data_IF_201158500606
#
_entry.id   IF_201158500606
#
_cell.length_a   1.000
_cell.length_b   1.000
_cell.length_c   1.000
_cell.angle_alpha   90.00
_cell.angle_beta   90.00
_cell.angle_gamma   90.00
#
_symmetry.space_group_name_H-M   'P 1'
#
loop_
_entity.id
_entity.type
_entity.pdbx_description
1 polymer ?
#
# COMPACT_ATOMS: atom_id res chain seq x y z
N UNK A 1 -34.61 40.55 50.27
CA UNK A 1 -34.31 40.51 51.60
C UNK A 1 -32.93 39.54 51.60
N UNK A 2 -31.99 39.88 52.31
CA UNK A 2 -31.96 41.00 53.35
C UNK A 2 -30.37 41.56 53.03
N UNK A 3 -30.85 42.65 53.64
CA UNK A 3 -29.62 43.75 53.54
C UNK A 3 -28.95 43.56 55.33
N UNK A 4 -27.55 44.19 54.88
CA UNK A 4 -26.96 44.63 56.19
C UNK A 4 -25.65 45.60 55.82
N UNK A 5 -25.51 46.65 56.34
CA UNK A 5 -24.30 48.12 55.74
C UNK A 5 -23.24 47.80 56.66
N UNK A 6 -22.19 48.25 55.93
CA UNK A 6 -21.31 49.05 56.98
C UNK A 6 -21.20 49.97 57.47
N UNK A 7 -20.36 50.35 58.63
CA UNK A 7 -18.96 51.18 58.13
C UNK A 7 -17.66 50.48 58.75
N UNK A 8 -16.89 51.50 58.87
CA UNK A 8 -15.97 53.15 58.46
C UNK A 8 -14.20 53.13 58.09
N UNK A 9 -14.03 54.07 57.33
CA UNK A 9 -12.93 55.05 57.35
C UNK A 9 -11.70 54.49 58.17
N UNK A 10 -10.35 54.67 57.39
CA UNK A 10 -9.77 55.75 57.43
C UNK A 10 -8.54 55.69 56.06
N UNK A 11 -8.19 56.81 55.42
CA UNK A 11 -7.07 57.25 54.74
C UNK A 11 -6.22 58.09 55.85
N UNK A 12 -5.08 58.62 55.09
CA UNK A 12 -4.40 58.27 54.05
C UNK A 12 -3.02 57.81 54.36
N UNK A 13 -2.24 57.59 53.59
CA UNK A 13 -0.25 58.00 52.65
C UNK A 13 -0.40 57.48 51.83
N UNK A 14 0.17 58.40 50.72
CA UNK A 14 1.26 59.61 50.32
C UNK A 14 2.82 58.75 50.61
N UNK A 15 3.15 57.61 49.96
CA UNK A 15 4.40 57.47 49.62
C UNK A 15 4.63 57.31 48.19
N UNK A 16 4.94 57.74 47.29
CA UNK A 16 5.34 57.71 46.03
C UNK A 16 6.80 57.34 45.80
N UNK A 17 7.22 56.31 45.88
CA UNK A 17 8.79 55.67 46.05
C UNK A 17 8.83 55.21 44.43
N UNK A 18 9.83 56.30 43.28
CA UNK A 18 10.25 55.74 42.14
C UNK A 18 11.06 54.94 42.30
N UNK A 19 10.13 53.95 41.53
CA UNK A 19 10.70 52.69 41.32
C UNK A 19 11.56 53.23 40.25
N UNK A 20 12.52 53.36 40.43
CA UNK A 20 14.03 53.54 39.10
C UNK A 20 14.52 52.51 38.80
N UNK A 21 13.54 52.09 37.38
CA UNK A 21 14.09 50.81 36.90
C UNK A 21 15.43 50.89 36.46
N UNK A 22 16.49 49.72 37.02
CA UNK A 22 17.60 50.04 36.94
C UNK A 22 17.60 48.67 35.72
N UNK A 23 16.99 49.40 34.40
CA UNK A 23 17.24 48.31 33.01
C UNK A 23 19.50 47.94 33.25
N UNK A 24 19.71 47.19 33.53
CA UNK A 24 20.63 45.87 33.18
C UNK A 24 21.63 46.26 31.96
N UNK A 25 23.10 46.97 33.00
CA UNK A 25 23.95 46.88 32.50
C UNK A 25 24.67 45.59 32.23
N UNK A 26 24.35 44.85 33.42
CA UNK A 26 24.91 43.34 33.83
C UNK A 26 24.29 42.58 32.26
N UNK A 27 23.22 43.03 31.79
CA UNK A 27 23.13 42.04 31.27
C UNK A 27 23.12 42.20 29.38
N UNK A 28 23.85 43.38 29.23
CA UNK A 28 24.79 43.76 28.07
C UNK A 28 26.24 43.16 27.88
N UNK A 29 26.65 43.17 28.96
CA UNK A 29 27.90 42.71 29.16
C UNK A 29 28.18 41.14 29.32
N UNK A 30 27.35 40.32 30.01
CA UNK A 30 27.00 39.15 29.51
C UNK A 30 26.32 38.61 28.29
N UNK A 31 25.42 39.17 27.71
CA UNK A 31 25.65 39.03 25.88
C UNK A 31 26.98 39.20 25.45
N UNK A 32 27.61 40.13 25.20
CA UNK A 32 29.01 40.67 24.63
C UNK A 32 30.14 39.23 25.44
N UNK A 33 30.18 38.82 26.20
CA UNK A 33 30.93 37.58 26.83
C UNK A 33 30.60 36.72 25.96
N UNK A 34 28.73 35.97 25.85
CA UNK A 34 28.40 35.35 25.61
C UNK A 34 29.00 35.08 23.98
N UNK A 35 29.23 36.30 23.16
CA UNK A 35 29.22 35.90 21.95
C UNK A 35 30.42 35.84 21.57
N UNK A 36 31.52 36.45 21.92
CA UNK A 36 33.04 36.01 22.17
C UNK A 36 33.12 34.85 22.00
N UNK A 37 32.41 34.11 23.48
CA UNK A 37 32.76 32.63 23.67
C UNK A 37 32.42 31.50 22.51
N UNK A 38 31.19 32.02 21.74
CA UNK A 38 30.73 30.80 20.71
C UNK A 38 31.66 31.33 19.43
N UNK A 39 32.28 32.85 19.58
CA UNK A 39 32.97 33.19 17.85
C UNK A 39 34.34 32.15 18.62
N UNK A 40 34.90 32.19 19.47
CA UNK A 40 35.61 31.16 20.07
C UNK A 40 35.69 29.74 19.31
N UNK A 41 34.81 29.44 19.96
CA UNK A 41 34.17 27.70 19.59
C UNK A 41 34.27 27.56 18.45
N UNK A 42 33.32 28.45 17.49
CA UNK A 42 33.36 28.34 16.28
C UNK A 42 34.78 28.22 15.20
N UNK A 43 35.43 29.05 15.96
CA UNK A 43 36.97 29.27 15.66
C UNK A 43 37.90 27.49 15.32
N UNK A 44 37.81 27.39 16.63
CA UNK A 44 38.45 26.35 17.13
C UNK A 44 37.68 24.69 16.05
N UNK A 45 36.30 24.64 16.43
CA UNK A 45 35.28 23.64 15.45
C UNK A 45 35.87 23.81 14.07
N UNK A 46 36.49 24.90 13.42
CA UNK A 46 36.66 24.96 11.90
C UNK A 46 37.90 25.06 11.72
N UNK A 47 38.87 24.53 12.54
CA UNK A 47 40.58 24.80 12.68
C UNK A 47 40.59 22.86 12.82
N UNK A 48 39.31 22.30 13.94
CA UNK A 48 39.85 21.20 14.38
C UNK A 48 38.28 20.68 14.47
N UNK A 49 37.31 20.36 13.00
CA UNK A 49 36.50 19.45 13.60
C UNK A 49 36.15 18.13 14.22
N UNK A 50 37.49 17.86 13.78
CA UNK A 50 37.55 16.22 14.96
C UNK A 50 37.30 16.76 16.29
N UNK A 51 37.53 17.93 17.03
CA UNK A 51 37.00 17.95 18.55
C UNK A 51 35.50 18.02 18.90
N UNK A 52 34.60 18.24 17.95
CA UNK A 52 33.20 18.18 18.23
C UNK A 52 32.33 17.21 18.78
N UNK A 53 33.35 16.14 17.96
CA UNK A 53 32.62 14.97 18.48
C UNK A 53 33.14 13.98 19.27
N UNK A 54 34.19 14.31 19.99
CA UNK A 54 34.93 13.45 20.87
C UNK A 54 34.16 14.15 22.50
N UNK A 55 34.27 13.31 23.52
CA UNK A 55 34.24 13.17 24.89
C UNK A 55 35.03 14.44 25.84
N UNK A 56 34.69 14.97 26.97
CA UNK A 56 35.54 15.98 27.42
C UNK A 56 36.91 14.80 27.55
N UNK A 57 36.65 13.84 28.39
CA UNK A 57 37.76 12.98 28.53
C UNK A 57 38.44 12.33 27.13
N UNK A 58 37.69 12.19 26.06
CA UNK A 58 38.52 12.10 24.73
C UNK A 58 39.60 13.34 24.31
N UNK A 59 39.03 14.52 24.59
CA UNK A 59 39.66 15.80 24.36
C UNK A 59 40.89 15.80 26.04
N UNK A 60 40.36 15.45 26.41
CA UNK A 60 42.09 15.27 27.74
C UNK A 60 43.03 14.35 27.25
N UNK A 61 42.60 13.27 26.87
CA UNK A 61 43.80 12.33 26.35
C UNK A 61 44.11 12.40 24.93
N UNK A 62 43.54 13.40 23.90
CA UNK A 62 43.89 14.42 22.64
C UNK A 62 44.90 15.33 22.93
N UNK A 63 44.96 15.81 24.20
CA UNK A 63 45.63 17.10 24.73
C UNK A 63 47.04 16.22 25.28
N UNK A 64 46.67 15.41 26.03
CA UNK A 64 47.95 14.52 26.91
C UNK A 64 49.00 13.85 25.91
N UNK A 65 48.20 13.71 24.51
CA UNK A 65 49.37 12.43 23.35
C UNK A 65 49.69 14.43 22.41
N UNK A 66 48.92 15.52 22.22
CA UNK A 66 49.25 16.40 21.71
C UNK A 66 50.91 17.15 22.46
N UNK A 67 50.96 17.20 24.07
CA UNK A 67 51.69 17.14 24.99
C UNK A 67 52.81 16.65 24.64
N UNK A 68 52.78 15.50 24.67
CA UNK A 68 53.74 14.52 24.23
C UNK A 68 54.44 14.60 23.15
N UNK A 69 53.71 14.91 21.78
CA UNK A 69 54.72 15.27 20.61
C UNK A 69 55.07 16.41 20.68
N UNK A 70 54.79 17.27 21.59
CA UNK A 70 55.22 18.73 21.75
C UNK A 70 54.50 19.69 21.04
N UNK A 71 53.60 19.14 20.59
CA UNK A 71 52.52 20.55 19.19
C UNK A 71 52.00 21.39 20.49
N UNK A 72 52.55 22.28 21.22
CA UNK A 72 52.22 23.40 22.22
C UNK A 72 51.03 24.30 21.61
N UNK A 73 50.72 24.25 20.30
CA UNK A 73 49.59 25.13 19.77
C UNK A 73 48.27 24.16 19.91
N UNK A 74 48.26 23.07 19.17
CA UNK A 74 47.59 22.12 19.17
C UNK A 74 46.76 21.82 20.71
N UNK A 75 48.01 21.39 21.66
CA UNK A 75 48.01 21.70 23.30
C UNK A 75 46.85 22.54 24.11
N UNK A 76 47.45 24.19 23.49
CA UNK A 76 46.75 24.95 24.00
C UNK A 76 45.28 25.24 23.53
N UNK A 77 45.09 24.74 22.25
CA UNK A 77 43.48 25.12 21.21
C UNK A 77 42.80 24.09 22.13
N UNK A 78 43.43 22.86 22.88
CA UNK A 78 42.63 21.67 23.07
C UNK A 78 42.27 21.83 24.69
N UNK A 79 43.07 22.67 25.43
CA UNK A 79 42.71 23.70 26.74
C UNK A 79 41.87 25.03 26.55
N UNK A 80 41.60 25.34 26.16
CA UNK A 80 40.93 26.35 25.98
C UNK A 80 39.51 25.82 25.31
N UNK A 81 39.37 24.96 24.03
CA UNK A 81 37.99 24.34 24.15
C UNK A 81 37.65 23.35 24.99
N UNK A 82 38.52 22.55 25.77
CA UNK A 82 37.67 22.32 27.36
C UNK A 82 36.85 23.37 28.23
N UNK A 83 37.70 24.09 27.83
CA UNK A 83 37.41 25.12 29.05
C UNK A 83 35.93 25.76 28.27
N UNK A 84 36.05 26.09 27.47
CA UNK A 84 34.47 26.78 26.52
C UNK A 84 33.43 25.74 26.70
N UNK A 85 33.89 24.34 26.46
CA UNK A 85 32.82 23.49 26.01
C UNK A 85 32.36 22.78 27.67
N UNK A 86 33.16 23.48 28.59
CA UNK A 86 32.60 23.57 29.96
C UNK A 86 31.18 24.18 29.91
N UNK A 87 31.06 25.28 29.24
CA UNK A 87 30.37 26.49 29.55
C UNK A 87 29.53 26.78 28.54
N UNK A 88 29.73 25.71 27.71
CA UNK A 88 28.81 26.11 26.19
C UNK A 88 28.69 24.70 25.55
N UNK A 89 28.19 23.56 25.06
CA UNK A 89 28.05 22.87 24.90
C UNK A 89 27.21 21.96 23.75
N UNK A 90 26.87 23.45 23.44
CA UNK A 90 26.02 23.05 21.75
C UNK A 90 26.36 22.12 20.56
N UNK A 91 27.29 22.43 20.19
CA UNK A 91 27.53 22.00 18.86
C UNK A 91 27.69 20.90 18.99
N UNK A 92 28.49 20.34 20.19
CA UNK A 92 29.15 18.91 20.41
C UNK A 92 27.42 17.80 20.51
N UNK A 93 26.70 18.54 21.42
CA UNK A 93 25.21 18.15 21.62
C UNK A 93 24.46 17.48 20.63
N UNK A 94 24.27 19.00 19.89
CA UNK A 94 24.10 18.63 18.49
C UNK A 94 24.85 17.90 17.46
N UNK A 95 26.07 17.55 17.52
CA UNK A 95 26.53 16.55 16.40
C UNK A 95 26.28 15.20 16.99
N UNK A 96 25.96 15.06 18.44
CA UNK A 96 26.13 13.42 18.96
C UNK A 96 24.44 13.09 18.67
N UNK A 97 23.77 14.23 18.93
CA UNK A 97 22.32 13.60 18.62
C UNK A 97 22.27 13.46 17.11
N UNK A 98 22.73 14.33 16.09
CA UNK A 98 22.99 14.40 14.58
C UNK A 98 23.44 12.67 14.25
N UNK A 99 24.44 12.20 15.14
CA UNK A 99 25.42 10.76 14.65
C UNK A 99 24.14 9.95 14.65
N UNK A 100 23.37 10.08 16.38
CA UNK A 100 22.42 9.06 16.78
C UNK A 100 21.15 9.25 15.87
N UNK A 101 20.82 10.14 15.10
CA UNK A 101 19.55 9.84 14.52
C UNK A 101 20.17 9.69 12.89
N UNK A 102 21.08 9.70 12.68
CA UNK A 102 21.90 9.18 11.34
C UNK A 102 21.57 7.66 11.36
N UNK A 103 22.37 7.00 12.15
CA UNK A 103 22.46 5.88 12.33
C UNK A 103 20.62 5.28 12.64
N UNK A 104 19.97 6.04 13.63
CA UNK A 104 18.46 5.10 13.72
C UNK A 104 17.64 5.37 12.64
N UNK A 105 18.22 6.48 11.51
CA UNK A 105 16.66 6.79 10.19
C UNK A 105 17.11 6.10 9.30
N UNK A 106 18.69 5.52 9.05
CA UNK A 106 19.39 5.10 7.91
C UNK A 106 18.76 3.62 8.07
N UNK A 107 19.18 2.69 9.18
CA UNK A 107 18.34 1.48 9.74
C UNK A 107 16.88 1.52 9.53
N UNK A 108 16.14 1.90 9.77
CA UNK A 108 14.83 2.50 9.48
C UNK A 108 14.61 2.50 8.22
N UNK A 109 15.19 3.64 7.08
CA UNK A 109 15.18 3.70 6.05
C UNK A 109 15.07 2.51 5.27
N UNK A 110 16.03 1.49 5.41
CA UNK A 110 16.67 -0.16 5.02
C UNK A 110 15.67 -0.56 5.45
N UNK A 111 15.32 -1.04 6.54
CA UNK A 111 13.85 -1.85 7.09
C UNK A 111 12.64 -1.42 6.32
N UNK A 112 12.35 -0.15 5.71
CA UNK A 112 11.23 0.04 4.73
C UNK A 112 11.18 -0.50 3.86
N UNK A 113 12.45 -0.39 2.96
CA UNK A 113 12.53 -0.53 1.23
C UNK A 113 13.03 -2.48 1.33
N UNK A 114 13.51 -2.74 2.18
CA UNK A 114 13.29 -4.42 2.65
C UNK A 114 11.62 -4.88 2.84
N UNK A 115 10.97 -4.15 3.54
CA UNK A 115 9.55 -4.79 3.45
C UNK A 115 9.07 -4.17 2.33
N UNK A 116 8.84 -3.12 2.03
CA UNK A 116 8.42 -2.72 0.74
C UNK A 116 8.97 -3.76 -0.82
N UNK A 117 9.72 -3.87 -0.55
CA UNK A 117 10.16 -4.83 -1.79
C UNK A 117 9.58 -6.73 -1.26
N UNK A 118 9.62 -6.61 -0.24
CA UNK A 118 9.16 -8.52 0.41
C UNK A 118 7.60 -8.43 -0.43
N UNK A 119 7.08 -7.25 0.12
CA UNK A 119 5.43 -6.42 -0.22
C UNK A 119 5.19 -7.16 -1.73
N UNK A 120 6.21 -6.62 -2.85
CA UNK A 120 5.38 -6.39 -4.15
C UNK A 120 6.23 -7.99 -4.79
N UNK A 121 7.24 -8.69 -3.67
CA UNK A 121 7.63 -10.26 -4.44
C UNK A 121 6.25 -10.76 -3.71
N UNK A 122 5.45 -10.63 -2.73
CA UNK A 122 4.38 -11.10 -2.28
C UNK A 122 2.99 -10.56 -2.90
N UNK A 123 3.07 -10.04 -3.56
CA UNK A 123 1.95 -9.14 -4.56
C UNK A 123 1.89 -9.79 -5.67
N UNK A 124 3.20 -10.37 -6.27
CA UNK A 124 3.37 -10.82 -7.91
C UNK A 124 3.04 -12.39 -7.67
N UNK A 125 3.72 -13.20 -6.68
CA UNK A 125 3.25 -14.21 -6.30
C UNK A 125 2.22 -14.57 -6.39
N UNK A 126 1.11 -13.95 -5.72
CA UNK A 126 -0.47 -14.16 -5.80
C UNK A 126 -0.91 -13.37 -6.83
N UNK A 127 -0.33 -12.64 -7.73
CA UNK A 127 -0.91 -12.17 -8.92
C UNK A 127 -0.68 -13.94 -9.92
N UNK A 128 0.42 -13.94 -10.26
CA UNK A 128 0.90 -15.24 -10.73
C UNK A 128 0.07 -16.44 -10.48
N UNK A 129 -0.31 -16.98 -9.21
CA UNK A 129 -1.37 -18.09 -8.29
C UNK A 129 -2.09 -17.63 -9.04
N UNK A 130 -2.94 -16.80 -8.86
CA UNK A 130 -4.14 -16.15 -9.26
C UNK A 130 -4.67 -16.35 -10.75
N UNK A 131 -3.85 -15.83 -11.66
CA UNK A 131 -3.25 -16.45 -13.12
C UNK A 131 -3.71 -17.54 -13.52
N UNK A 132 -2.62 -18.52 -12.62
CA UNK A 132 -2.73 -19.80 -12.71
C UNK A 132 -4.16 -20.64 -12.60
N UNK A 133 -4.27 -20.19 -11.30
CA UNK A 133 -5.73 -20.76 -11.01
C UNK A 133 -7.26 -20.39 -12.07
N UNK A 134 -7.41 -19.49 -12.76
CA UNK A 134 -8.11 -18.81 -13.21
C UNK A 134 -7.58 -19.78 -14.77
N UNK A 135 -6.72 -19.64 -15.41
CA UNK A 135 -6.33 -20.69 -16.58
C UNK A 135 -6.56 -22.05 -16.46
N UNK A 136 -6.35 -22.72 -15.26
CA UNK A 136 -6.86 -24.02 -14.92
C UNK A 136 -8.11 -23.96 -15.22
N UNK A 137 -9.09 -23.35 -14.62
CA UNK A 137 -10.37 -23.19 -13.91
C UNK A 137 -11.03 -22.96 -15.56
N UNK A 138 -10.37 -22.02 -16.17
CA UNK A 138 -11.37 -21.89 -17.51
C UNK A 138 -10.69 -22.75 -18.64
N UNK A 139 -9.58 -23.39 -18.48
CA UNK A 139 -9.76 -24.95 -19.30
C UNK A 139 -10.55 -25.50 -18.92
N UNK A 140 -10.76 -26.04 -17.88
CA UNK A 140 -11.94 -27.01 -17.06
C UNK A 140 -13.61 -26.68 -17.65
N UNK A 141 -12.97 -25.71 -17.42
CA UNK A 141 -14.98 -24.85 -18.13
C UNK A 141 -14.76 -25.25 -19.29
N UNK A 142 -14.19 -24.95 -20.23
CA UNK A 142 -14.24 -25.39 -21.79
C UNK A 142 -14.25 -26.58 -22.41
N UNK A 143 -13.43 -27.48 -21.76
CA UNK A 143 -13.91 -28.74 -21.94
C UNK A 143 -14.86 -29.30 -21.48
N UNK A 144 -15.96 -28.68 -20.30
CA UNK A 144 -17.41 -28.92 -20.10
C UNK A 144 -18.11 -28.24 -20.92
N UNK A 145 -17.74 -27.74 -21.61
CA UNK A 145 -18.80 -26.97 -22.29
C UNK A 145 -18.40 -27.45 -23.47
N UNK A 146 -17.99 -27.73 -24.29
CA UNK A 146 -17.33 -28.89 -25.65
C UNK A 146 -17.95 -29.99 -25.61
N UNK A 147 -17.93 -31.06 -23.88
CA UNK A 147 -18.64 -32.25 -23.87
C UNK A 147 -20.22 -31.83 -23.71
N UNK A 148 -20.87 -30.97 -23.51
CA UNK A 148 -22.06 -30.83 -23.44
C UNK A 148 -22.66 -30.65 -24.62
N UNK A 149 -22.21 -30.06 -25.27
CA UNK A 149 -22.24 -29.25 -27.02
C UNK A 149 -22.70 -31.15 -27.67
N UNK A 150 -21.61 -31.49 -27.52
CA UNK A 150 -21.15 -32.97 -28.49
C UNK A 150 -22.35 -33.50 -27.77
N UNK A 151 -22.77 -33.82 -26.13
CA UNK A 151 -23.76 -34.95 -25.85
C UNK A 151 -24.76 -34.19 -26.60
N UNK A 152 -25.56 -33.21 -26.84
CA UNK A 152 -26.54 -32.61 -27.81
C UNK A 152 -26.65 -32.97 -29.01
N UNK A 153 -25.05 -32.81 -29.95
CA UNK A 153 -24.78 -33.24 -31.08
C UNK A 153 -25.56 -34.90 -31.13
N UNK A 154 -24.65 -35.59 -30.50
CA UNK A 154 -25.11 -37.22 -30.35
C UNK A 154 -26.62 -37.38 -29.93
N UNK A 155 -27.13 -36.71 -29.04
CA UNK A 155 -28.72 -36.85 -28.65
C UNK A 155 -29.67 -36.37 -30.23
N UNK A 156 -29.52 -35.14 -30.29
CA UNK A 156 -29.62 -34.88 -31.99
C UNK A 156 -30.03 -35.93 -32.68
N UNK A 157 -28.37 -36.62 -33.14
CA UNK A 157 -28.49 -37.23 -34.46
C UNK A 157 -29.18 -39.02 -33.94
N UNK A 158 -29.37 -39.27 -32.63
CA UNK A 158 -30.17 -40.17 -32.51
C UNK A 158 -31.36 -40.37 -32.29
N UNK A 159 -31.65 -38.97 -32.15
CA UNK A 159 -33.41 -38.85 -32.15
C UNK A 159 -34.20 -38.63 -33.96
N UNK A 160 -33.37 -38.22 -34.66
CA UNK A 160 -33.20 -38.20 -35.93
C UNK A 160 -33.38 -39.62 -36.43
N UNK A 161 -32.31 -40.27 -36.01
CA UNK A 161 -32.03 -41.65 -36.84
C UNK A 161 -33.04 -42.16 -36.47
N UNK A 162 -34.15 -42.20 -34.94
CA UNK A 162 -35.39 -43.03 -34.63
C UNK A 162 -36.05 -42.80 -35.40
N UNK A 163 -36.43 -41.71 -35.88
CA UNK A 163 -37.61 -40.93 -36.46
C UNK A 163 -37.79 -41.43 -38.09
N UNK A 164 -36.40 -41.31 -38.75
CA UNK A 164 -36.62 -41.52 -40.20
C UNK A 164 -36.93 -43.37 -39.85
N UNK A 165 -37.02 -44.52 -38.88
CA UNK A 165 -36.69 -45.06 -39.01
C UNK A 165 -38.82 -45.45 -38.50
N UNK A 166 -38.83 -45.20 -38.17
CA UNK A 166 -40.37 -44.81 -37.52
C UNK A 166 -41.49 -44.76 -38.80
N UNK A 167 -42.40 -45.55 -38.90
CA UNK A 167 -43.27 -45.40 -39.39
C UNK A 167 -44.43 -45.19 -38.59
N UNK A 168 -45.61 -44.38 -39.42
CA UNK A 168 -46.87 -44.29 -38.92
C UNK A 168 -47.85 -45.06 -38.65
N UNK A 169 -48.88 -44.67 -37.94
CA UNK A 169 -50.03 -45.81 -38.41
C UNK A 169 -50.82 -45.48 -39.57
N UNK A 170 -50.79 -44.23 -39.55
CA UNK A 170 -51.68 -43.81 -40.98
C UNK A 170 -50.67 -44.69 -42.57
N UNK A 171 -49.51 -45.02 -42.23
CA UNK A 171 -48.42 -45.11 -43.40
C UNK A 171 -48.44 -46.74 -43.63
N UNK A 172 -48.19 -47.27 -41.87
CA UNK A 172 -49.30 -48.90 -42.13
C UNK A 172 -50.54 -49.51 -42.75
N UNK A 173 -51.67 -48.38 -42.32
CA UNK A 173 -52.54 -48.76 -42.90
C UNK A 173 -52.93 -48.62 -44.35
N UNK A 174 -51.89 -47.48 -44.97
CA UNK A 174 -51.86 -47.53 -46.43
C UNK A 174 -51.18 -48.71 -47.03
N UNK A 175 -49.60 -49.18 -46.55
CA UNK A 175 -49.32 -50.41 -47.40
C UNK A 175 -50.34 -51.51 -47.02
N UNK A 176 -50.58 -52.24 -45.74
CA UNK A 176 -51.71 -52.85 -45.92
C UNK A 176 -52.73 -53.11 -47.05
N UNK A 177 -53.37 -51.88 -47.12
CA UNK A 177 -54.32 -51.31 -48.11
C UNK A 177 -54.17 -51.84 -49.55
N UNK A 178 -52.62 -51.59 -49.84
CA UNK A 178 -51.84 -51.90 -50.86
C UNK A 178 -51.68 -53.41 -50.61
N UNK A 179 -51.28 -54.06 -49.87
CA UNK A 179 -51.38 -54.93 -49.76
C UNK A 179 -52.18 -56.04 -49.91
N UNK A 180 -53.66 -55.66 -49.65
CA UNK A 180 -54.70 -56.00 -50.13
C UNK A 180 -55.10 -55.98 -51.59
N UNK A 181 -55.10 -55.03 -52.07
CA UNK A 181 -55.24 -54.47 -53.56
C UNK A 181 -54.55 -55.47 -54.31
N UNK A 182 -53.45 -55.38 -53.96
CA UNK A 182 -52.86 -56.47 -54.62
C UNK A 182 -52.80 -57.69 -54.54
N UNK A 183 -53.57 -58.30 -53.40
CA UNK A 183 -53.98 -59.92 -53.46
C UNK A 183 -55.31 -59.88 -54.57
N UNK A 184 -56.28 -58.83 -54.47
CA UNK A 184 -57.23 -58.83 -55.22
C UNK A 184 -57.06 -58.89 -56.77
N UNK A 185 -55.47 -58.76 -57.58
CA UNK A 185 -55.37 -58.47 -58.47
C UNK A 185 -55.24 -57.12 -59.03
N UNK A 186 -55.64 -56.39 -58.38
CA UNK A 186 -55.61 -54.66 -59.06
C UNK A 186 -54.20 -54.21 -58.47
N UNK A 187 -53.38 -54.35 -59.20
CA UNK A 187 -52.17 -53.84 -59.59
C UNK A 187 -52.01 -52.54 -59.71
N UNK A 188 -53.10 -52.02 -60.86
CA UNK A 188 -52.83 -50.32 -60.99
C UNK A 188 -52.77 -49.67 -58.98
N UNK A 189 -54.10 -49.93 -58.46
CA UNK A 189 -54.70 -49.21 -57.27
C UNK A 189 -53.91 -49.17 -56.26
N UNK A 190 -52.69 -50.79 -56.37
CA UNK A 190 -51.75 -51.14 -55.43
C UNK A 190 -50.79 -50.74 -55.89
N UNK A 191 -50.51 -49.94 -56.62
CA UNK A 191 -48.82 -49.24 -56.91
C UNK A 191 -49.38 -47.94 -56.95
N UNK A 192 -51.07 -47.37 -56.61
CA UNK A 192 -50.81 -45.89 -56.20
C UNK A 192 -50.85 -45.54 -55.28
N UNK A 193 -51.30 -46.70 -54.32
CA UNK A 193 -51.78 -46.96 -53.01
C UNK A 193 -50.14 -46.62 -52.16
N UNK A 194 -49.48 -47.87 -52.93
CA UNK A 194 -47.82 -47.99 -52.29
C UNK A 194 -47.17 -46.54 -52.52
N UNK A 195 -47.08 -45.66 -53.45
CA UNK A 195 -46.89 -44.02 -53.92
C UNK A 195 -47.10 -43.13 -52.85
N UNK A 196 -48.62 -43.62 -53.07
CA UNK A 196 -49.41 -42.47 -51.65
C UNK A 196 -48.73 -42.65 -50.19
N UNK A 197 -48.27 -43.88 -49.52
CA UNK A 197 -47.69 -44.36 -48.42
C UNK A 197 -46.20 -43.64 -48.68
N UNK A 198 -45.38 -43.98 -49.55
CA UNK A 198 -44.19 -43.45 -49.18
C UNK A 198 -44.09 -42.06 -49.77
N UNK A 199 -45.10 -41.16 -49.80
CA UNK A 199 -45.15 -39.79 -49.79
C UNK A 199 -45.25 -39.51 -48.50
N UNK A 200 -46.12 -39.80 -48.11
CA UNK A 200 -47.22 -39.83 -46.78
C UNK A 200 -45.56 -39.92 -45.98
N UNK A 201 -45.07 -41.41 -45.98
CA UNK A 201 -44.03 -41.32 -44.86
C UNK A 201 -42.81 -40.32 -45.13
N UNK A 202 -42.41 -40.22 -46.30
CA UNK A 202 -41.38 -38.75 -46.25
C UNK A 202 -42.00 -37.57 -46.21
N UNK A 203 -43.07 -37.10 -46.40
CA UNK A 203 -43.26 -36.16 -45.42
C UNK A 203 -43.50 -35.83 -43.91
N UNK A 204 -44.25 -37.14 -43.13
CA UNK A 204 -43.37 -37.23 -41.95
C UNK A 204 -42.58 -37.27 -41.28
N UNK A 205 -41.41 -38.07 -41.87
CA UNK A 205 -40.32 -37.86 -41.47
C UNK A 205 -39.50 -37.02 -41.77
N UNK A 206 -39.61 -35.75 -43.01
CA UNK A 206 -39.13 -34.47 -43.04
C UNK A 206 -40.07 -33.34 -41.97
N UNK A 207 -40.85 -33.26 -41.64
CA UNK A 207 -41.47 -32.62 -40.21
C UNK A 207 -41.01 -33.27 -39.34
N UNK A 208 -41.04 -34.69 -38.99
CA UNK A 208 -39.99 -34.67 -37.49
C UNK A 208 -38.99 -34.12 -37.71
N UNK A 209 -38.12 -34.71 -38.62
CA UNK A 209 -36.59 -34.16 -38.88
C UNK A 209 -36.53 -32.51 -38.30
N UNK A 210 -37.48 -31.57 -39.09
CA UNK A 210 -37.52 -30.21 -39.20
C UNK A 210 -37.75 -29.57 -37.37
N UNK A 211 -38.70 -30.35 -36.75
CA UNK A 211 -39.13 -30.32 -35.88
C UNK A 211 -38.06 -30.70 -34.84
N UNK A 212 -37.19 -31.79 -34.66
CA UNK A 212 -36.29 -32.07 -33.95
C UNK A 212 -35.02 -31.08 -33.87
N UNK A 213 -35.00 -30.51 -35.36
CA UNK A 213 -33.55 -29.87 -36.02
C UNK A 213 -33.83 -28.40 -34.87
N UNK A 214 -35.50 -27.61 -34.83
CA UNK A 214 -35.83 -26.84 -34.13
C UNK A 214 -35.42 -26.65 -32.38
N UNK A 215 -36.23 -27.96 -32.09
CA UNK A 215 -35.79 -28.28 -31.02
C UNK A 215 -34.07 -28.58 -30.29
N UNK A 216 -33.43 -28.39 -31.22
CA UNK A 216 -31.78 -28.78 -30.82
C UNK A 216 -31.41 -27.33 -31.04
N UNK A 217 -31.91 -26.56 -31.71
CA UNK A 217 -31.33 -25.06 -32.24
C UNK A 217 -31.64 -24.57 -30.70
N UNK A 218 -32.92 -24.41 -30.26
CA UNK A 218 -33.05 -23.68 -29.17
C UNK A 218 -32.33 -24.45 -27.75
N UNK A 219 -32.16 -25.39 -27.67
CA UNK A 219 -31.38 -26.06 -26.45
C UNK A 219 -29.60 -25.77 -26.55
N UNK A 220 -29.52 -25.53 -27.54
CA UNK A 220 -27.90 -25.40 -28.37
C UNK A 220 -28.16 -23.97 -27.67
N UNK A 221 -28.65 -22.68 -28.38
CA UNK A 221 -28.64 -21.43 -28.11
C UNK A 221 -29.07 -21.28 -26.76
N UNK A 222 -29.46 -22.08 -26.03
CA UNK A 222 -30.07 -22.04 -24.14
C UNK A 222 -28.87 -22.16 -23.46
N UNK A 223 -27.95 -23.52 -23.76
CA UNK A 223 -26.30 -24.23 -23.33
C UNK A 223 -25.35 -22.84 -23.72
N UNK A 224 -25.65 -22.49 -25.28
CA UNK A 224 -24.17 -21.47 -25.12
C UNK A 224 -24.68 -20.06 -24.23
N UNK A 225 -25.82 -19.56 -24.48
CA UNK A 225 -25.97 -18.61 -23.29
C UNK A 225 -25.44 -18.67 -21.50
N UNK A 226 -25.67 -19.84 -21.21
CA UNK A 226 -25.40 -20.85 -19.96
C UNK A 226 -24.03 -20.46 -19.91
N UNK A 227 -23.16 -21.38 -20.97
CA UNK A 227 -21.68 -20.90 -21.26
C UNK A 227 -21.37 -19.77 -21.21
N UNK A 228 -21.59 -18.52 -21.43
CA UNK A 228 -21.51 -17.08 -21.56
C UNK A 228 -21.26 -16.86 -20.40
N UNK A 229 -22.14 -16.71 -19.71
CA UNK A 229 -22.79 -16.59 -18.07
C UNK A 229 -21.71 -17.41 -17.10
N UNK A 230 -21.39 -18.31 -17.35
CA UNK A 230 -20.32 -19.21 -16.61
C UNK A 230 -18.78 -18.34 -17.24
N UNK A 231 -18.25 -18.69 -18.12
CA UNK A 231 -17.21 -17.81 -18.81
C UNK A 231 -17.13 -15.96 -18.13
N UNK A 232 -18.12 -15.33 -18.25
CA UNK A 232 -18.29 -13.82 -17.45
C UNK A 232 -18.40 -13.69 -15.89
N UNK A 233 -18.97 -14.99 -15.08
CA UNK A 233 -19.11 -15.29 -13.91
C UNK A 233 -17.58 -15.74 -13.29
N UNK A 234 -16.71 -16.66 -13.32
CA UNK A 234 -15.70 -16.87 -13.84
C UNK A 234 -14.48 -16.01 -13.65
N UNK A 235 -14.48 -14.52 -15.11
CA UNK A 235 -13.76 -13.55 -15.79
C UNK A 235 -14.11 -12.50 -14.11
N UNK A 236 -15.07 -12.51 -13.68
CA UNK A 236 -15.59 -11.60 -12.91
C UNK A 236 -15.17 -11.51 -11.43
N UNK A 237 -15.01 -12.60 -11.09
CA UNK A 237 -14.47 -13.59 -10.03
C UNK A 237 -12.78 -13.26 -9.82
N UNK A 238 -12.13 -13.73 -11.17
CA UNK A 238 -11.06 -13.48 -11.46
C UNK A 238 -10.08 -11.94 -11.46
N UNK A 239 -11.16 -11.11 -11.79
CA UNK A 239 -10.71 -9.80 -11.94
C UNK A 239 -11.05 -9.24 -10.39
N UNK A 240 -11.94 -9.36 -9.45
CA UNK A 240 -12.48 -9.26 -8.14
C UNK A 240 -10.93 -9.74 -7.55
N UNK A 241 -10.17 -10.82 -7.41
CA UNK A 241 -9.20 -11.10 -7.11
C UNK A 241 -8.36 -10.54 -7.22
N UNK A 242 -7.85 -10.00 -8.15
CA UNK A 242 -6.87 -9.38 -8.94
C UNK A 242 -7.05 -7.65 -8.08
N UNK A 243 -8.19 -7.30 -8.02
CA UNK A 243 -8.22 -5.92 -7.40
C UNK A 243 -8.07 -6.10 -5.65
N UNK A 244 -8.47 -7.05 -4.79
CA UNK A 244 -7.79 -7.34 -4.10
C UNK A 244 -6.59 -7.39 -3.35
N UNK A 245 -6.08 -8.39 -4.44
CA UNK A 245 -4.38 -8.61 -4.56
C UNK A 245 -3.78 -6.93 -4.32
N UNK A 246 -4.34 -6.47 -5.22
CA UNK A 246 -3.57 -4.90 -5.33
C UNK A 246 -4.17 -4.13 -3.80
N UNK A 247 -5.46 -4.19 -3.58
CA UNK A 247 -5.69 -2.98 -2.64
C UNK A 247 -4.65 -3.86 -1.20
N UNK A 248 -4.60 -5.17 -1.14
CA UNK A 248 -3.88 -5.41 0.30
C UNK A 248 -2.10 -4.93 -0.22
N UNK A 249 -1.65 -4.91 -0.75
CA UNK A 249 -0.63 -4.56 -1.11
C UNK A 249 -0.28 -3.28 -0.99
N UNK A 250 -1.01 -2.60 -1.22
CA UNK A 250 -1.29 -1.03 -1.05
C UNK A 250 -1.88 -0.62 -0.35
N UNK A 251 -2.19 -1.54 1.06
CA UNK A 251 -3.04 -1.11 2.25
C UNK A 251 -1.71 -1.39 3.05
N UNK A 252 -0.78 -2.39 3.11
CA UNK A 252 0.26 -2.50 3.79
C UNK A 252 1.74 -1.69 3.38
N UNK A 253 1.86 -1.07 2.25
CA UNK A 253 2.73 0.24 1.78
C UNK A 253 2.33 1.54 2.32
N UNK A 254 0.85 1.74 2.70
CA UNK A 254 0.59 2.35 3.60
C UNK A 254 0.96 2.50 5.00
N UNK A 255 0.48 1.46 5.57
CA UNK A 255 0.86 0.67 7.01
C UNK A 255 2.38 1.21 7.54
N UNK A 256 3.41 0.88 6.19
CA UNK A 256 4.82 0.54 6.26
C UNK A 256 5.17 1.86 6.21
N UNK A 257 4.50 3.09 5.19
CA UNK A 257 4.87 4.60 4.83
C UNK A 257 5.00 5.13 6.61
N UNK A 258 3.44 4.61 7.30
CA UNK A 258 2.86 5.16 8.78
C UNK A 258 4.49 4.97 9.81
N UNK A 259 4.88 3.59 9.79
CA UNK A 259 5.62 3.06 10.47
C UNK A 259 6.91 3.83 10.47
N UNK A 260 7.47 4.16 9.21
CA UNK A 260 8.63 4.91 9.41
C UNK A 260 8.24 6.04 9.75
N UNK A 261 7.22 7.02 9.38
CA UNK A 261 6.68 8.14 9.99
C UNK A 261 6.67 8.61 11.26
N UNK A 262 6.16 7.32 11.81
CA UNK A 262 5.97 7.43 13.03
C UNK A 262 7.07 7.14 13.62
N UNK A 263 8.60 5.82 13.66
CA UNK A 263 10.06 6.31 14.00
C UNK A 263 10.44 7.53 14.12
N UNK A 264 10.42 7.81 12.48
CA UNK A 264 10.98 9.02 13.04
C UNK A 264 11.23 10.14 13.58
N UNK A 265 9.36 10.61 13.61
CA UNK A 265 9.36 11.60 14.36
C UNK A 265 9.02 11.84 15.59
N UNK A 266 9.37 10.30 16.54
CA UNK A 266 9.28 9.44 17.81
C UNK A 266 11.05 10.35 18.09
N UNK A 267 11.95 9.69 16.88
CA UNK A 267 13.48 9.79 17.18
C UNK A 267 14.16 11.38 17.56
N UNK A 268 12.96 12.37 16.58
CA UNK A 268 13.33 13.69 16.44
C UNK A 268 13.15 13.75 17.58
N UNK A 269 12.15 14.23 18.06
CA UNK A 269 11.25 14.11 19.68
C UNK A 269 12.34 13.85 20.71
N UNK A 270 12.98 12.62 20.82
CA UNK A 270 13.41 12.19 21.38
C UNK A 270 14.86 13.11 21.81
N UNK A 271 15.28 12.75 20.49
CA UNK A 271 16.85 13.81 20.43
C UNK A 271 16.75 14.87 21.04
N UNK A 272 15.61 15.42 20.68
CA UNK A 272 15.47 17.29 20.74
C UNK A 272 15.40 17.21 22.43
N UNK A 273 14.39 16.02 22.92
CA UNK A 273 14.12 15.91 24.34
C UNK A 273 15.73 16.24 25.39
N UNK A 274 16.37 15.08 25.03
CA UNK A 274 17.67 14.13 25.33
C UNK A 274 18.57 15.61 25.67
N UNK A 275 18.74 15.83 24.53
CA UNK A 275 19.61 16.86 23.99
C UNK A 275 19.35 17.87 24.70
N UNK A 276 17.84 18.36 24.64
CA UNK A 276 17.48 20.11 25.68
C UNK A 276 17.97 19.52 27.53
N UNK A 277 17.96 18.43 27.55
CA UNK A 277 18.46 18.16 29.03
C UNK A 277 20.33 18.12 29.22
N UNK A 278 20.74 17.66 28.17
CA UNK A 278 22.19 17.74 28.29
C UNK A 278 23.27 19.49 28.09
N UNK A 279 22.28 19.80 27.33
CA UNK A 279 22.42 21.60 26.92
C UNK A 279 22.88 22.25 28.41
N UNK A 280 24.06 22.94 28.25
CA UNK A 280 24.13 23.78 29.48
C UNK A 280 23.75 25.07 29.33
N UNK A 281 23.54 25.60 28.42
CA UNK A 281 23.43 26.74 27.94
C UNK A 281 21.22 26.79 28.07
N UNK A 282 20.62 26.88 28.48
CA UNK A 282 18.71 26.79 28.02
C UNK A 282 18.42 27.60 27.21
N UNK A 283 19.03 28.76 27.11
CA UNK A 283 18.71 29.51 26.03
C UNK A 283 18.88 28.77 24.54
N UNK A 284 20.05 28.21 24.13
CA UNK A 284 20.52 27.67 23.39
C UNK A 284 19.40 26.49 22.87
N UNK A 285 18.07 25.74 23.56
CA UNK A 285 17.15 24.73 23.05
C UNK A 285 16.41 25.18 21.77
N UNK A 286 16.26 26.52 21.27
CA UNK A 286 15.74 27.00 20.25
C UNK A 286 16.73 26.55 19.23
N UNK A 287 17.63 27.14 19.07
CA UNK A 287 18.50 26.76 18.12
C UNK A 287 18.86 25.18 17.69
N UNK A 288 19.19 24.62 19.02
CA UNK A 288 19.40 23.44 18.91
C UNK A 288 18.36 22.23 18.16
N UNK A 289 17.17 22.64 18.44
CA UNK A 289 15.53 21.99 18.59
C UNK A 289 15.72 22.01 16.47
N UNK A 290 16.28 23.82 16.25
CA UNK A 290 15.67 23.83 15.10
C UNK A 290 16.63 23.21 14.06
N UNK A 291 18.47 23.06 14.62
CA UNK A 291 19.27 22.51 13.83
C UNK A 291 19.39 21.02 13.77
N UNK A 292 18.48 20.61 14.78
CA UNK A 292 18.05 19.10 14.86
C UNK A 292 17.04 18.44 13.73
N UNK A 293 15.99 19.82 13.71
CA UNK A 293 14.62 19.61 12.72
C UNK A 293 15.49 19.84 11.12
N UNK A 294 16.09 20.84 11.04
CA UNK A 294 16.57 20.87 9.65
C UNK A 294 17.33 19.55 8.89
N UNK A 295 18.57 18.88 10.10
CA UNK A 295 19.19 17.83 10.19
C UNK A 295 18.22 16.84 9.52
N UNK A 296 17.03 16.43 10.52
CA UNK A 296 16.38 14.98 10.21
C UNK A 296 15.69 15.52 8.71
N UNK A 297 14.88 16.52 8.23
CA UNK A 297 14.38 17.12 7.30
C UNK A 297 15.35 16.91 6.14
N UNK A 298 16.55 16.83 6.29
CA UNK A 298 17.72 17.20 4.88
C UNK A 298 17.68 15.52 4.24
N UNK A 299 18.14 14.64 5.90
CA UNK A 299 18.02 13.37 5.88
C UNK A 299 17.23 12.57 5.06
N UNK A 300 15.87 12.70 5.24
CA UNK A 300 14.97 12.18 4.86
C UNK A 300 14.63 12.64 3.53
N UNK A 301 14.74 13.67 3.16
CA UNK A 301 14.42 13.88 1.59
C UNK A 301 15.61 13.34 0.79
N UNK A 302 17.05 13.66 1.42
CA UNK A 302 18.13 13.06 0.62
C UNK A 302 17.73 11.53 0.09
N UNK A 303 17.08 11.09 1.09
CA UNK A 303 16.62 9.39 0.67
C UNK A 303 15.45 9.33 0.21
N UNK A 304 14.60 10.25 0.03
CA UNK A 304 13.50 10.52 -0.88
C UNK A 304 12.14 9.91 -0.34
N UNK A 305 12.18 10.06 0.75
CA UNK A 305 11.02 10.04 1.56
C UNK A 305 10.46 11.11 2.12
N UNK A 306 10.24 12.37 1.59
CA UNK A 306 9.53 13.29 2.01
C UNK A 306 7.98 13.06 2.26
N UNK A 307 7.10 12.01 1.77
CA UNK A 307 5.99 11.48 2.80
C UNK A 307 6.09 11.76 4.24
N UNK A 308 7.10 11.45 4.84
CA UNK A 308 7.23 11.32 6.58
C UNK A 308 6.97 12.98 7.05
N UNK A 309 6.99 13.58 6.14
CA UNK A 309 6.57 15.70 6.50
C UNK A 309 5.30 16.13 5.31
N UNK A 310 5.00 15.43 4.96
CA UNK A 310 3.51 15.64 4.38
C UNK A 310 2.31 15.03 5.35
N UNK A 311 2.00 16.80 5.53
CA UNK A 311 0.72 16.19 6.56
C UNK A 311 -0.18 15.53 5.86
N UNK A 312 -0.81 14.47 6.41
CA UNK A 312 -2.01 13.93 5.94
C UNK A 312 -3.17 15.02 5.75
N UNK A 313 -3.12 15.83 4.18
CA UNK A 313 -4.13 16.49 4.19
C UNK A 313 -5.02 15.93 3.04
N UNK A 314 -5.68 14.51 3.39
CA UNK A 314 -6.74 13.66 3.55
C UNK A 314 -6.92 12.86 4.32
N UNK A 315 -7.86 13.75 5.26
CA UNK A 315 -8.85 12.99 6.27
C UNK A 315 -9.52 13.81 6.31
#
# INVERSE_FOLDING_TARGET
>A
MSTFTSPSRRSPSKYAYSTISYISDTSQLSQLSQFSQLSQINQIEKNYPEFVRKTIDDLKEMKRIAGENQDFEKTSELQNYIELRAKENTSHITSISQDWLEEGILEAIENFEYNISQIKEEQKANEEQSTSEFEESLFKLKVKHKNEINKLGSSRSTEIDREKNRMTAEVRQLIDHSKHCAKANDIKLARKIQNEAAQKQAENIDSRTNAIETKYKNLLAKTQKHHENEEEALKAKYDKNMQNIKSVALGEIVEQKRKLTVFIIHSQQRAISDGSKELIRKEMRTKFAHDITNFVWKLVNDHGKSFVFETNSEQ
#
